data_IF_943205851837
#
_entry.id   IF_943205851837
#
_cell.length_a   1.000
_cell.length_b   1.000
_cell.length_c   1.000
_cell.angle_alpha   90.00
_cell.angle_beta   90.00
_cell.angle_gamma   90.00
#
_symmetry.space_group_name_H-M   'P 1'
#
loop_
_entity.id
_entity.type
_entity.pdbx_description
1 polymer ?
#
# COMPACT_ATOMS: atom_id res chain seq x y z
N UNK A 1 60.91 -2.10 10.84
CA UNK A 1 59.35 -2.06 11.03
C UNK A 1 58.43 -2.42 9.97
N UNK A 2 57.53 -3.50 10.27
CA UNK A 2 56.90 -3.88 8.68
C UNK A 2 56.35 -2.74 8.98
N UNK A 3 55.14 -2.22 7.75
CA UNK A 3 54.24 -1.43 7.58
C UNK A 3 53.05 -1.93 8.48
N UNK A 4 52.20 -0.68 8.94
CA UNK A 4 51.02 -1.41 10.05
C UNK A 4 49.70 -2.25 9.31
N UNK A 5 49.47 -3.14 9.08
CA UNK A 5 48.41 -3.73 8.52
C UNK A 5 46.87 -2.49 8.34
N UNK A 6 46.74 -2.77 7.44
CA UNK A 6 45.41 -1.66 6.62
C UNK A 6 44.28 -2.03 7.80
N UNK A 7 43.22 -1.15 8.53
CA UNK A 7 42.21 -1.77 9.32
C UNK A 7 41.09 -2.64 8.36
N UNK A 8 40.19 -3.36 8.93
CA UNK A 8 39.41 -4.29 8.65
C UNK A 8 38.90 -3.35 7.97
N UNK A 9 37.90 -3.76 6.86
CA UNK A 9 36.52 -3.19 6.26
C UNK A 9 35.35 -3.23 6.83
N UNK A 10 34.81 -2.14 6.49
CA UNK A 10 33.26 -1.66 7.43
C UNK A 10 32.06 -2.55 6.41
N UNK A 11 31.28 -3.28 6.61
CA UNK A 11 30.21 -3.69 5.77
C UNK A 11 28.94 -3.02 6.21
N UNK A 12 28.10 -2.10 5.21
CA UNK A 12 27.21 -1.40 6.15
C UNK A 12 26.29 -1.96 4.76
N UNK A 13 24.95 -2.33 5.28
CA UNK A 13 23.62 -2.66 5.14
C UNK A 13 23.02 -1.96 5.48
N UNK A 14 21.68 -1.47 4.31
CA UNK A 14 20.53 -0.60 4.00
C UNK A 14 19.47 -1.95 3.64
N UNK A 15 18.56 -2.38 5.03
CA UNK A 15 17.33 -3.38 4.73
C UNK A 15 16.08 -2.86 4.70
N UNK A 16 15.37 -2.85 4.04
CA UNK A 16 13.73 -2.42 3.67
C UNK A 16 12.82 -3.66 4.38
N UNK A 17 12.17 -3.70 5.27
CA UNK A 17 11.56 -4.92 5.65
C UNK A 17 10.06 -4.67 5.60
N UNK A 18 9.41 -5.83 5.58
CA UNK A 18 7.77 -5.50 6.07
C UNK A 18 7.38 -6.81 6.62
N UNK A 19 7.01 -6.63 7.80
CA UNK A 19 6.64 -7.19 8.87
C UNK A 19 4.89 -7.52 8.91
N UNK A 20 4.55 -8.67 8.17
CA UNK A 20 2.77 -8.76 8.56
C UNK A 20 2.73 -9.05 9.47
N UNK A 21 1.70 -8.09 10.70
CA UNK A 21 0.70 -8.76 11.79
C UNK A 21 -0.58 -9.18 11.24
N UNK A 22 -1.03 -9.88 12.80
CA UNK A 22 -2.02 -10.70 12.28
C UNK A 22 -3.47 -9.86 11.67
N UNK A 23 -3.20 -8.84 11.47
CA UNK A 23 -4.39 -7.83 10.81
C UNK A 23 -4.32 -7.76 9.05
N UNK A 24 -3.26 -8.99 8.40
CA UNK A 24 -3.17 -8.63 7.04
C UNK A 24 -4.01 -9.34 6.53
N UNK A 25 -4.95 -8.91 5.75
CA UNK A 25 -6.22 -9.44 5.21
C UNK A 25 -5.65 -10.08 3.62
N UNK A 26 -4.56 -9.14 3.04
CA UNK A 26 -4.32 -9.33 2.04
C UNK A 26 -2.73 -9.33 1.86
N UNK A 27 -2.34 -10.45 1.72
CA UNK A 27 -0.39 -10.43 1.91
C UNK A 27 -0.35 -9.59 0.53
N UNK A 28 0.61 -8.65 0.87
CA UNK A 28 2.07 -8.13 -0.06
C UNK A 28 3.12 -9.08 -0.28
N UNK A 29 3.33 -8.63 -1.50
CA UNK A 29 4.63 -9.33 -1.34
C UNK A 29 5.57 -7.96 -2.76
N UNK A 30 6.69 -7.91 -2.19
CA UNK A 30 7.46 -6.79 -2.70
C UNK A 30 8.09 -7.15 -4.42
N UNK A 31 7.46 -6.61 -5.24
CA UNK A 31 7.59 -6.98 -6.66
C UNK A 31 9.15 -7.18 -6.87
N UNK A 32 9.65 -7.77 -7.77
CA UNK A 32 11.06 -7.91 -7.79
C UNK A 32 11.76 -6.39 -8.65
N UNK A 33 10.58 -5.90 -9.26
CA UNK A 33 10.73 -4.74 -10.11
C UNK A 33 11.54 -3.15 -8.94
N UNK A 34 10.71 -3.28 -7.98
CA UNK A 34 10.73 -2.59 -6.79
C UNK A 34 12.28 -2.29 -6.36
N UNK A 35 12.54 -3.92 -5.97
CA UNK A 35 13.96 -3.80 -5.43
C UNK A 35 15.03 -3.02 -6.26
N UNK A 36 14.70 -3.02 -7.48
CA UNK A 36 15.67 -2.32 -8.55
C UNK A 36 15.32 -0.68 -8.38
N UNK A 37 14.04 -0.66 -8.19
CA UNK A 37 14.15 1.03 -7.75
C UNK A 37 14.54 1.56 -6.95
N UNK A 38 14.77 0.56 -5.22
CA UNK A 38 15.00 0.90 -3.95
C UNK A 38 16.80 1.19 -4.49
N UNK A 39 17.24 0.12 -5.19
CA UNK A 39 18.82 0.40 -5.04
C UNK A 39 18.97 1.66 -6.11
N UNK A 40 18.62 1.66 -7.02
CA UNK A 40 18.61 3.00 -8.00
C UNK A 40 18.16 4.44 -7.05
N UNK A 41 17.94 4.41 -6.26
CA UNK A 41 17.41 5.29 -4.85
C UNK A 41 18.41 5.67 -3.72
N UNK A 42 18.93 4.16 -3.30
CA UNK A 42 20.35 4.26 -2.41
C UNK A 42 21.42 4.53 -3.09
N UNK A 43 21.43 3.93 -4.41
CA UNK A 43 22.95 3.80 -4.64
C UNK A 43 23.64 5.46 -4.90
N UNK A 44 22.77 6.03 -5.36
CA UNK A 44 23.74 7.45 -5.89
C UNK A 44 23.69 8.00 -4.16
N UNK A 45 22.80 8.30 -3.49
CA UNK A 45 22.43 9.14 -2.60
C UNK A 45 24.05 8.39 -0.89
N UNK A 46 24.16 7.33 -0.78
CA UNK A 46 25.36 6.78 -0.41
C UNK A 46 26.51 7.04 -1.09
N UNK A 47 26.67 6.96 -2.40
CA UNK A 47 27.68 7.24 -2.87
C UNK A 47 28.03 8.84 -3.52
N UNK A 48 27.04 9.84 -3.31
CA UNK A 48 27.42 11.12 -3.05
C UNK A 48 27.96 11.35 -1.72
N UNK A 49 26.71 10.98 -0.56
CA UNK A 49 26.99 11.18 0.50
C UNK A 49 28.92 11.18 1.15
N UNK A 50 29.35 9.73 0.88
CA UNK A 50 30.66 9.01 1.05
C UNK A 50 31.31 9.82 0.01
N UNK A 51 31.83 10.64 -1.05
CA UNK A 51 32.23 11.56 -1.75
C UNK A 51 32.19 12.52 -0.65
N UNK A 52 30.92 13.20 -0.77
CA UNK A 52 31.14 14.77 0.21
C UNK A 52 31.72 14.70 1.51
N UNK A 53 31.66 13.76 2.51
CA UNK A 53 32.01 13.32 3.29
C UNK A 53 33.82 12.71 3.73
N UNK A 54 34.01 12.47 2.35
CA UNK A 54 35.65 12.06 1.98
C UNK A 54 35.84 10.65 2.90
N UNK A 55 34.65 9.56 2.95
CA UNK A 55 35.10 8.64 3.22
C UNK A 55 35.33 7.40 1.99
N UNK A 56 36.56 6.69 2.15
CA UNK A 56 36.53 5.73 0.96
C UNK A 56 35.48 4.21 0.79
N UNK A 57 35.29 4.24 0.00
CA UNK A 57 34.24 3.11 -0.34
C UNK A 57 35.50 1.91 -1.69
N UNK A 58 35.22 0.78 -0.71
CA UNK A 58 35.67 -0.68 -1.42
C UNK A 58 34.78 -0.89 -2.31
N UNK A 59 33.62 -0.89 -2.26
CA UNK A 59 32.26 -1.15 -3.26
C UNK A 59 31.10 -0.22 -2.96
N UNK A 60 30.44 0.14 -4.07
CA UNK A 60 29.29 1.26 -4.00
C UNK A 60 28.11 -0.21 -3.66
N UNK A 61 27.42 0.78 -2.94
CA UNK A 61 25.64 -0.16 -3.13
C UNK A 61 25.48 -1.50 -4.22
N UNK A 62 25.29 -2.05 -3.51
CA UNK A 62 24.29 -3.32 -4.27
C UNK A 62 23.48 -3.85 -3.84
N UNK A 63 22.60 -4.65 -4.99
CA UNK A 63 21.31 -5.53 -4.30
C UNK A 63 22.10 -6.72 -3.80
N UNK A 64 21.73 -7.37 -2.54
CA UNK A 64 22.23 -8.37 -2.08
C UNK A 64 21.18 -9.43 -1.97
N UNK A 65 19.94 -8.62 -1.49
CA UNK A 65 18.71 -10.14 -1.35
C UNK A 65 16.90 -8.88 -1.83
N UNK A 66 16.90 -9.57 -2.49
CA UNK A 66 15.04 -9.55 -3.08
C UNK A 66 14.61 -10.56 -2.84
N UNK A 67 13.55 -10.05 -2.02
CA UNK A 67 11.94 -11.14 -1.40
C UNK A 67 11.33 -10.25 -1.36
N UNK A 68 9.82 -11.08 -1.08
CA UNK A 68 8.85 -10.58 -0.64
C UNK A 68 8.76 -9.77 0.68
N UNK A 69 9.11 -10.02 1.23
CA UNK A 69 9.64 -9.44 2.62
C UNK A 69 10.49 -8.01 2.99
N UNK A 70 11.74 -8.57 2.30
CA UNK A 70 12.90 -7.82 2.62
C UNK A 70 13.91 -7.30 1.37
N UNK A 71 14.24 -6.13 1.43
CA UNK A 71 15.28 -5.50 0.95
C UNK A 71 16.71 -5.18 0.91
N UNK A 72 17.64 -5.84 0.72
CA UNK A 72 19.00 -5.66 1.33
C UNK A 72 20.08 -4.79 0.38
N UNK A 73 20.65 -3.92 0.76
CA UNK A 73 21.56 -3.09 0.05
C UNK A 73 22.61 -3.21 0.73
N UNK A 74 24.19 -3.71 0.26
CA UNK A 74 24.82 -3.67 1.17
C UNK A 74 26.31 -2.56 -0.05
N UNK A 75 27.59 -1.84 0.79
CA UNK A 75 28.04 -1.58 0.48
C UNK A 75 29.58 -1.54 1.37
N UNK A 76 30.66 -1.18 1.39
CA UNK A 76 31.51 -1.86 2.23
C UNK A 76 33.05 -0.55 1.74
N UNK A 77 32.87 -0.17 3.03
CA UNK A 77 33.75 1.01 3.11
C UNK A 77 35.42 0.39 3.38
N UNK A 78 36.21 1.32 3.37
CA UNK A 78 37.71 1.01 3.76
C UNK A 78 38.44 0.93 5.01
N UNK A 79 37.40 1.61 6.36
CA UNK A 79 37.60 1.48 7.78
C UNK A 79 36.19 1.28 8.47
N UNK A 80 35.92 1.15 9.44
CA UNK A 80 35.20 1.77 10.25
C UNK A 80 35.18 3.36 10.47
N UNK A 81 35.89 3.68 10.69
CA UNK A 81 36.58 4.89 10.75
C UNK A 81 35.47 5.84 8.91
N UNK A 82 35.96 5.44 8.32
CA UNK A 82 34.89 5.85 6.85
C UNK A 82 33.99 5.75 7.02
N UNK A 83 32.97 4.26 6.92
CA UNK A 83 31.57 4.23 7.45
C UNK A 83 31.26 4.95 8.53
N UNK A 84 31.57 5.71 9.75
CA UNK A 84 31.31 5.99 10.50
C UNK A 84 30.84 7.69 10.08
N UNK A 85 31.67 8.37 9.18
CA UNK A 85 31.47 9.38 8.46
C UNK A 85 30.14 10.13 7.85
N UNK A 86 28.98 8.98 7.77
CA UNK A 86 27.81 8.84 7.22
C UNK A 86 26.99 8.90 8.04
N UNK A 87 27.17 8.52 9.46
CA UNK A 87 26.33 8.14 10.77
C UNK A 87 24.87 9.24 10.60
N UNK A 88 25.76 10.60 10.70
CA UNK A 88 24.37 12.05 10.56
C UNK A 88 22.99 11.61 9.03
N UNK A 89 23.96 11.38 7.73
CA UNK A 89 23.12 11.16 6.69
C UNK A 89 22.34 9.99 6.94
N UNK A 90 22.61 8.79 7.36
CA UNK A 90 21.86 7.59 7.73
C UNK A 90 20.81 7.77 8.77
N UNK A 91 20.80 8.75 9.38
CA UNK A 91 19.89 9.17 10.67
C UNK A 91 19.09 9.87 9.83
N UNK A 92 19.32 10.46 9.01
CA UNK A 92 18.56 11.57 8.49
C UNK A 92 17.71 11.25 6.99
N UNK A 93 18.20 9.67 6.72
CA UNK A 93 17.89 9.43 5.18
C UNK A 93 16.69 7.89 5.41
N UNK A 94 16.82 7.48 6.76
CA UNK A 94 16.25 6.04 7.08
C UNK A 94 14.90 6.62 7.03
N UNK A 95 14.25 7.51 7.57
CA UNK A 95 12.72 8.10 7.60
C UNK A 95 12.38 8.63 6.31
N UNK A 96 13.55 9.27 5.83
CA UNK A 96 12.98 9.56 4.45
C UNK A 96 12.73 8.57 3.31
N UNK A 97 14.00 7.27 2.77
CA UNK A 97 13.39 6.32 2.51
C UNK A 97 12.32 5.24 2.83
N UNK A 98 11.89 5.32 4.39
CA UNK A 98 10.64 4.60 4.68
C UNK A 98 8.95 5.50 4.08
N UNK A 99 9.51 5.92 4.16
CA UNK A 99 8.42 7.39 3.31
C UNK A 99 8.08 7.20 1.85
N UNK A 100 9.03 6.82 1.04
CA UNK A 100 9.52 6.51 0.04
C UNK A 100 8.43 5.29 -0.34
N UNK A 101 8.86 4.52 0.47
CA UNK A 101 8.22 3.26 0.02
C UNK A 101 6.82 3.16 0.84
N UNK A 102 6.59 3.48 1.89
CA UNK A 102 5.50 3.15 2.77
C UNK A 102 4.72 4.81 2.17
N UNK A 103 4.92 5.20 1.46
CA UNK A 103 4.08 6.62 1.07
C UNK A 103 3.97 7.85 2.07
N UNK A 104 4.36 9.21 1.61
CA UNK A 104 3.80 9.97 2.64
C UNK A 104 2.76 10.17 3.34
N UNK A 105 2.76 10.21 4.86
CA UNK A 105 1.66 10.16 5.77
C UNK A 105 1.11 9.24 6.42
N UNK A 106 0.67 8.31 5.43
CA UNK A 106 -0.23 7.08 5.45
C UNK A 106 0.37 6.28 4.73
N UNK A 107 0.34 4.99 4.97
CA UNK A 107 0.86 3.32 4.23
C UNK A 107 -0.02 3.35 3.23
N UNK A 108 0.19 2.82 2.01
CA UNK A 108 -0.87 2.40 0.70
C UNK A 108 -1.25 1.28 1.17
N UNK A 109 -3.04 1.12 0.89
CA UNK A 109 -3.64 0.56 1.34
C UNK A 109 -3.24 -1.25 1.47
N UNK A 110 -2.50 -1.55 0.23
CA UNK A 110 -1.73 -2.72 0.23
C UNK A 110 -0.67 -2.84 0.73
N UNK A 111 -0.32 -2.29 1.99
CA UNK A 111 0.72 -2.33 3.11
C UNK A 111 -0.14 -2.32 4.55
N UNK A 112 -2.03 -2.12 4.55
CA UNK A 112 -2.39 -2.42 5.73
C UNK A 112 -2.39 -3.22 6.29
N UNK A 113 -2.07 -3.13 7.89
CA UNK A 113 -1.47 -4.47 8.76
C UNK A 113 -0.14 -4.93 8.79
N UNK A 114 0.70 -4.21 7.68
CA UNK A 114 2.25 -4.53 7.84
C UNK A 114 2.85 -2.91 8.78
N UNK A 115 3.88 -4.06 9.85
CA UNK A 115 4.96 -2.78 10.02
C UNK A 115 5.86 -2.49 8.74
N UNK A 116 6.72 -1.54 8.75
CA UNK A 116 7.63 -1.09 7.50
C UNK A 116 8.76 -0.50 8.16
N UNK A 117 9.52 -1.50 8.16
CA UNK A 117 10.86 -0.78 8.80
C UNK A 117 12.38 -0.56 7.53
N UNK A 118 13.25 0.73 8.05
CA UNK A 118 14.43 1.09 7.88
C UNK A 118 15.05 0.80 8.32
N UNK A 119 15.99 -0.42 8.42
CA UNK A 119 17.07 -0.34 9.14
C UNK A 119 18.40 -0.21 8.62
N UNK A 120 19.40 0.68 9.50
CA UNK A 120 20.88 0.66 8.30
C UNK A 120 21.78 -0.40 9.45
N UNK A 121 22.46 -1.32 9.33
CA UNK A 121 22.98 -1.93 9.88
C UNK A 121 25.04 -2.66 9.89
N UNK A 122 24.87 -3.34 10.26
CA UNK A 122 26.67 -4.61 9.81
C UNK A 122 25.19 -5.73 9.08
N UNK A 123 26.40 -6.22 8.45
CA UNK A 123 25.91 -7.23 7.43
C UNK A 123 25.12 -8.95 7.96
N UNK A 124 24.04 -8.71 8.57
CA UNK A 124 23.06 -9.88 8.73
C UNK A 124 21.71 -10.07 7.83
N UNK A 125 21.24 -11.38 8.23
CA UNK A 125 19.91 -12.04 7.91
C UNK A 125 19.00 -11.60 8.34
N UNK A 126 19.56 -11.48 9.80
CA UNK A 126 17.96 -11.31 10.82
C UNK A 126 17.99 -9.67 10.97
N UNK A 127 17.58 -8.93 10.54
CA UNK A 127 17.14 -7.33 11.06
C UNK A 127 17.33 -6.98 12.11
N UNK A 128 16.73 -7.78 13.13
CA UNK A 128 16.37 -7.73 14.73
C UNK A 128 17.50 -8.30 15.53
N UNK A 129 18.97 -8.63 14.74
CA UNK A 129 20.10 -8.71 15.76
C UNK A 129 21.08 -9.07 14.92
N UNK A 130 21.06 -7.90 13.95
CA UNK A 130 22.25 -7.30 13.08
C UNK A 130 23.79 -7.33 14.03
N UNK A 131 25.25 -7.74 13.36
CA UNK A 131 26.22 -7.43 14.22
C UNK A 131 26.15 -6.28 13.92
N UNK A 132 27.03 -6.10 14.91
CA UNK A 132 27.75 -4.51 15.12
C UNK A 132 28.16 -3.83 13.69
N UNK A 133 27.66 -3.20 13.41
CA UNK A 133 28.07 -2.18 11.93
C UNK A 133 29.28 -1.02 12.78
N UNK A 134 29.61 0.29 11.41
CA UNK A 134 30.32 0.95 11.89
C UNK A 134 29.18 2.42 11.98
N UNK A 135 27.67 1.73 11.36
CA UNK A 135 27.08 2.94 11.65
C UNK A 135 25.77 2.09 11.94
N UNK A 136 24.83 2.50 12.18
CA UNK A 136 23.91 1.89 12.46
C UNK A 136 22.45 3.19 12.80
N UNK A 137 21.25 2.91 11.67
CA UNK A 137 20.05 3.83 11.90
C UNK A 137 19.10 3.14 11.83
N UNK A 138 18.00 3.51 12.31
CA UNK A 138 16.54 2.99 12.23
C UNK A 138 15.40 4.00 12.11
N UNK A 139 14.08 3.64 11.24
CA UNK A 139 13.00 4.08 11.42
C UNK A 139 11.95 2.94 10.95
N UNK A 140 10.39 3.48 11.35
CA UNK A 140 9.07 2.46 11.17
C UNK A 140 8.62 3.11 11.36
N UNK A 141 7.41 2.11 10.62
CA UNK A 141 5.85 3.05 10.86
C UNK A 141 5.01 1.83 10.29
N UNK A 142 4.16 1.53 11.41
CA UNK A 142 3.07 0.46 11.72
C UNK A 142 1.81 1.09 10.25
N UNK A 143 1.66 0.11 8.99
CA UNK A 143 0.33 0.58 8.41
C UNK A 143 -0.98 -0.16 8.98
N UNK A 144 -1.42 1.15 9.91
CA UNK A 144 -2.48 0.65 10.57
C UNK A 144 -3.65 1.27 9.51
N UNK A 145 -5.46 1.05 9.55
CA UNK A 145 -6.47 1.65 8.84
C UNK A 145 -6.18 2.86 9.69
N UNK A 146 -6.74 4.02 8.74
CA UNK A 146 -7.34 5.09 9.32
C UNK A 146 -8.61 5.10 9.92
N UNK A 147 -8.52 6.13 10.87
CA UNK A 147 -10.27 5.99 11.39
C UNK A 147 -10.91 6.63 10.85
N UNK A 148 -11.51 6.18 10.23
CA UNK A 148 -12.41 7.21 8.88
C UNK A 148 -13.93 7.41 9.54
N UNK A 149 -14.84 8.07 9.44
CA UNK A 149 -16.20 8.44 9.58
C UNK A 149 -16.68 7.91 8.44
N UNK A 150 -16.89 6.94 7.64
CA UNK A 150 -17.80 6.47 6.92
C UNK A 150 -17.98 4.91 6.69
N UNK A 151 -19.45 4.21 6.53
CA UNK A 151 -20.51 5.35 6.13
C UNK A 151 -21.20 6.03 7.05
N UNK A 152 -21.99 7.34 6.53
CA UNK A 152 -22.45 7.88 7.83
C UNK A 152 -23.51 7.01 8.68
N UNK A 153 -24.42 6.15 7.98
CA UNK A 153 -24.92 4.97 8.36
C UNK A 153 -24.71 3.96 9.71
N UNK A 154 -25.41 3.69 10.63
CA UNK A 154 -25.42 2.67 11.68
C UNK A 154 -25.14 1.41 10.96
N UNK A 155 -23.87 0.71 10.59
CA UNK A 155 -24.11 -0.61 10.56
C UNK A 155 -22.54 -1.34 10.62
N UNK A 156 -21.69 -2.42 10.57
CA UNK A 156 -20.57 -2.94 11.11
C UNK A 156 -20.06 -3.37 9.91
N UNK A 157 -18.92 -2.09 10.52
CA UNK A 157 -17.70 -1.96 9.21
C UNK A 157 -16.94 -2.13 9.47
N UNK A 158 -16.43 -3.15 10.42
CA UNK A 158 -15.28 -4.17 10.54
C UNK A 158 -14.75 -4.70 9.81
N UNK A 159 -13.47 -4.57 9.23
CA UNK A 159 -12.87 -5.53 7.74
C UNK A 159 -13.28 -6.87 8.28
N UNK A 160 -13.20 -7.66 7.79
CA UNK A 160 -13.88 -9.45 7.79
C UNK A 160 -15.59 -9.76 8.51
N UNK A 161 -16.48 -8.46 8.77
CA UNK A 161 -17.44 -8.75 9.32
C UNK A 161 -18.61 -9.59 8.39
N UNK A 162 -18.27 -9.44 7.22
CA UNK A 162 -18.63 -10.33 6.01
C UNK A 162 -18.04 -11.05 5.39
N UNK A 163 -18.34 -11.98 4.23
CA UNK A 163 -17.84 -12.60 3.53
C UNK A 163 -16.95 -11.90 2.30
N UNK A 164 -17.72 -10.32 1.84
CA UNK A 164 -17.10 -9.42 0.88
C UNK A 164 -16.58 -8.63 1.26
N UNK A 165 -15.16 -8.77 0.69
CA UNK A 165 -14.06 -7.90 0.32
C UNK A 165 -13.02 -7.42 -0.64
N UNK A 166 -13.03 -6.17 -0.78
CA UNK A 166 -12.25 -5.32 -1.81
C UNK A 166 -10.62 -5.39 -1.92
N UNK A 167 -10.10 -5.52 -2.40
CA UNK A 167 -8.38 -6.06 -2.49
C UNK A 167 -7.70 -4.32 -2.63
N UNK A 168 -6.98 -4.54 -1.98
CA UNK A 168 -6.12 -3.26 -1.57
C UNK A 168 -5.95 -2.59 -2.89
N UNK A 169 -5.80 -2.64 -4.00
CA UNK A 169 -5.67 -2.17 -5.39
C UNK A 169 -6.58 -1.75 -6.05
N UNK A 170 -6.56 -0.58 -6.80
CA UNK A 170 -7.63 -0.13 -8.34
C UNK A 170 -6.49 -0.54 -9.42
N UNK A 171 -7.20 -0.85 -10.27
CA UNK A 171 -7.01 -1.50 -11.51
C UNK A 171 -7.30 -0.57 -12.65
N UNK A 172 -6.77 0.04 -13.73
CA UNK A 172 -7.42 0.45 -14.41
C UNK A 172 -7.85 0.41 -15.95
N UNK A 173 -9.06 0.35 -16.62
CA UNK A 173 -9.18 -0.01 -17.96
C UNK A 173 -9.69 1.32 -18.67
N UNK A 174 -9.70 1.04 -19.92
CA UNK A 174 -10.03 2.36 -20.81
C UNK A 174 -11.72 2.18 -20.61
N UNK A 175 -12.14 3.33 -20.71
CA UNK A 175 -13.82 4.14 -20.42
C UNK A 175 -14.41 3.63 -21.94
N UNK A 176 -15.67 3.74 -21.69
CA UNK A 176 -16.92 4.22 -22.87
C UNK A 176 -16.28 5.49 -23.38
N UNK A 177 -16.09 6.33 -23.16
CA UNK A 177 -15.64 7.60 -23.90
C UNK A 177 -13.92 7.76 -23.55
N UNK A 178 -13.46 8.01 -25.05
CA UNK A 178 -11.89 8.76 -24.91
C UNK A 178 -11.33 9.49 -24.01
N UNK A 179 -12.64 10.29 -23.61
CA UNK A 179 -12.07 11.50 -22.25
C UNK A 179 -12.37 10.66 -20.75
N UNK A 180 -11.97 9.17 -20.90
CA UNK A 180 -12.69 8.84 -19.77
C UNK A 180 -11.97 7.18 -19.33
N UNK A 181 -11.36 7.17 -18.21
CA UNK A 181 -10.92 6.04 -17.27
C UNK A 181 -11.34 5.30 -16.52
N UNK A 182 -11.90 4.23 -16.29
CA UNK A 182 -12.37 3.40 -15.35
C UNK A 182 -11.20 2.83 -14.48
N UNK A 183 -11.33 3.33 -13.46
CA UNK A 183 -10.88 2.77 -11.63
C UNK A 183 -11.74 1.87 -11.19
N UNK A 184 -10.97 0.68 -11.06
CA UNK A 184 -11.81 -0.68 -10.69
C UNK A 184 -11.97 -0.97 -9.28
N UNK A 185 -12.18 -1.34 -8.29
CA UNK A 185 -12.17 -2.10 -7.49
C UNK A 185 -12.26 -3.31 -7.64
N UNK A 186 -11.29 -4.48 -7.19
CA UNK A 186 -11.52 -5.42 -7.57
C UNK A 186 -12.03 -6.17 -6.19
N UNK A 187 -13.20 -6.90 -6.35
CA UNK A 187 -13.76 -7.29 -5.39
C UNK A 187 -13.28 -9.04 -4.60
N UNK A 188 -13.21 -9.84 -3.53
CA UNK A 188 -13.00 -10.74 -3.10
C UNK A 188 -13.62 -11.58 -2.42
N UNK A 189 -14.13 -13.01 -2.27
CA UNK A 189 -14.65 -13.54 -0.74
C UNK A 189 -13.38 -14.30 0.15
N UNK A 190 -13.89 -13.53 1.01
CA UNK A 190 -13.54 -13.80 2.21
C UNK A 190 -13.74 -15.14 3.49
N UNK A 191 -12.83 -15.01 4.86
CA UNK A 191 -13.48 -16.01 5.69
C UNK A 191 -13.73 -14.77 6.61
N UNK A 192 -14.99 -14.73 6.93
CA UNK A 192 -15.74 -13.73 8.38
C UNK A 192 -14.90 -14.14 9.06
N UNK A 193 -14.13 -13.05 10.21
CA UNK A 193 -13.99 -13.04 11.18
C UNK A 193 -14.79 -13.77 12.40
N UNK A 194 -16.30 -13.78 11.87
CA UNK A 194 -17.21 -14.51 12.88
C UNK A 194 -18.06 -15.08 11.45
N UNK A 195 -17.75 -16.46 11.34
CA UNK A 195 -18.85 -17.13 9.65
C UNK A 195 -20.09 -17.36 10.46
N UNK A 196 -20.27 -17.44 11.58
CA UNK A 196 -21.83 -17.73 12.22
C UNK A 196 -22.59 -16.65 12.80
N UNK A 197 -22.33 -15.66 12.72
CA UNK A 197 -22.34 -14.18 13.05
C UNK A 197 -23.65 -13.75 11.68
N UNK A 198 -24.81 -13.14 11.89
CA UNK A 198 -25.74 -12.73 11.10
C UNK A 198 -25.24 -11.91 9.27
N UNK A 199 -23.70 -11.39 9.93
CA UNK A 199 -22.67 -10.43 8.62
C UNK A 199 -22.00 -11.78 8.34
N UNK A 200 -21.20 -12.57 9.26
CA UNK A 200 -20.85 -13.86 8.34
C UNK A 200 -21.78 -14.53 7.35
N UNK A 201 -22.92 -14.67 8.00
CA UNK A 201 -23.71 -15.65 7.08
C UNK A 201 -24.15 -15.15 6.09
N UNK A 202 -23.58 -13.63 5.14
CA UNK A 202 -24.69 -13.01 4.00
C UNK A 202 -24.32 -13.55 3.17
N UNK A 203 -24.86 -13.88 2.28
CA UNK A 203 -24.30 -14.51 0.75
C UNK A 203 -24.92 -13.69 -0.58
N UNK A 204 -25.17 -12.43 -0.19
CA UNK A 204 -25.53 -11.39 -1.44
C UNK A 204 -25.06 -10.24 -1.39
N UNK A 205 -24.57 -9.55 -1.98
CA UNK A 205 -23.69 -8.21 -2.04
C UNK A 205 -25.10 -7.29 -2.43
N UNK A 206 -25.29 -6.57 -2.07
CA UNK A 206 -27.01 -5.67 -2.31
C UNK A 206 -26.34 -4.49 -3.09
N UNK A 207 -25.48 -3.91 -2.23
CA UNK A 207 -24.67 -2.61 -2.81
C UNK A 207 -23.18 -2.14 -2.77
N UNK A 208 -22.88 -1.58 -3.49
CA UNK A 208 -21.45 -0.90 -2.60
C UNK A 208 -21.99 0.57 -2.51
N UNK A 209 -21.04 1.60 -1.60
CA UNK A 209 -20.73 3.10 -1.36
C UNK A 209 -19.23 3.20 -1.54
N UNK A 210 -18.97 4.59 -1.90
CA UNK A 210 -17.93 4.76 -2.15
C UNK A 210 -17.35 6.50 -1.56
N UNK A 211 -17.09 6.51 -0.66
CA UNK A 211 -16.41 7.72 0.18
C UNK A 211 -15.53 8.65 -1.28
N UNK A 212 -16.74 9.59 -1.83
CA UNK A 212 -15.85 10.57 -2.95
C UNK A 212 -16.74 12.06 -2.62
N UNK A 213 -15.67 13.34 -2.85
CA UNK A 213 -15.60 13.89 -3.08
C UNK A 213 -16.64 14.56 -3.90
N UNK A 214 -17.89 15.15 -3.04
CA UNK A 214 -19.54 15.62 -3.37
C UNK A 214 -19.55 16.85 -4.80
N UNK A 215 -18.12 17.66 -4.19
CA UNK A 215 -17.83 18.82 -5.30
C UNK A 215 -17.51 18.19 -6.75
N UNK A 216 -17.31 16.77 -6.98
CA UNK A 216 -16.72 16.28 -8.03
C UNK A 216 -17.83 15.27 -9.12
N UNK A 217 -18.93 15.59 -8.37
CA UNK A 217 -20.08 15.20 -8.65
C UNK A 217 -20.41 14.85 -10.93
N UNK A 218 -19.52 15.88 -10.90
CA UNK A 218 -19.26 15.97 -12.66
C UNK A 218 -18.55 15.68 -13.09
N UNK A 219 -17.84 14.85 -12.39
CA UNK A 219 -16.25 13.99 -13.07
C UNK A 219 -16.55 12.95 -13.22
N UNK A 220 -17.62 12.28 -13.13
CA UNK A 220 -17.66 10.74 -12.94
C UNK A 220 -18.78 10.58 -14.15
N UNK A 221 -18.78 9.77 -15.19
CA UNK A 221 -19.57 9.47 -16.19
C UNK A 221 -20.29 8.54 -16.01
N UNK A 222 -19.90 7.71 -15.20
CA UNK A 222 -20.95 6.21 -14.78
C UNK A 222 -20.12 5.26 -13.75
N UNK A 223 -20.57 4.20 -13.48
CA UNK A 223 -20.16 3.27 -13.17
C UNK A 223 -20.61 2.42 -13.62
N UNK A 224 -19.01 1.45 -14.08
CA UNK A 224 -19.11 0.14 -14.77
C UNK A 224 -18.86 -1.06 -13.69
N UNK A 225 -20.20 -2.21 -14.20
CA UNK A 225 -20.19 -3.27 -12.75
C UNK A 225 -19.83 -4.44 -13.85
N UNK A 226 -19.13 -5.09 -13.21
CA UNK A 226 -18.38 -6.70 -13.67
C UNK A 226 -18.62 -7.37 -12.88
N UNK A 227 -19.39 -8.22 -12.55
CA UNK A 227 -19.09 -9.92 -11.69
C UNK A 227 -18.79 -10.37 -12.50
N UNK A 228 -18.04 -11.74 -11.64
CA UNK A 228 -17.28 -12.72 -12.45
C UNK A 228 -18.34 -13.56 -12.91
N UNK A 229 -17.29 -13.76 -13.86
CA UNK A 229 -17.95 -14.82 -15.35
C UNK A 229 -18.89 -14.03 -16.32
N UNK A 230 -18.81 -12.60 -16.10
CA UNK A 230 -19.42 -12.10 -16.70
C UNK A 230 -18.52 -11.53 -18.09
N UNK A 231 -18.93 -12.14 -19.44
CA UNK A 231 -18.26 -11.55 -20.42
C UNK A 231 -18.12 -9.78 -21.10
N UNK A 232 -19.09 -9.17 -20.09
CA UNK A 232 -19.37 -7.52 -20.58
C UNK A 232 -19.33 -6.98 -18.95
N UNK A 233 -19.34 -5.64 -19.10
CA UNK A 233 -19.25 -4.67 -18.17
C UNK A 233 -20.87 -4.15 -18.34
N UNK A 234 -21.60 -4.10 -17.01
CA UNK A 234 -23.03 -3.11 -16.73
C UNK A 234 -22.30 -1.68 -16.74
N UNK A 235 -22.88 -0.95 -17.31
CA UNK A 235 -22.88 0.61 -16.94
C UNK A 235 -24.19 0.85 -16.37
N UNK A 236 -24.24 1.61 -14.97
CA UNK A 236 -25.00 2.20 -14.01
C UNK A 236 -24.83 3.99 -13.92
N UNK A 237 -25.80 4.69 -14.01
CA UNK A 237 -25.70 6.00 -13.80
C UNK A 237 -24.88 5.96 -12.31
N UNK A 238 -24.37 7.15 -12.31
CA UNK A 238 -23.69 7.52 -10.78
C UNK A 238 -25.27 7.96 -10.06
N UNK A 239 -25.25 7.29 -8.56
CA UNK A 239 -26.29 7.57 -7.71
C UNK A 239 -25.30 8.09 -6.51
N UNK A 240 -25.99 9.34 -6.19
CA UNK A 240 -25.32 9.71 -4.80
C UNK A 240 -25.93 9.53 -3.81
N UNK A 241 -25.16 9.89 -2.59
CA UNK A 241 -25.97 10.31 -1.09
C UNK A 241 -26.78 11.71 -1.68
N UNK A 242 -27.18 12.25 -0.30
CA UNK A 242 -27.53 13.80 0.27
C UNK A 242 -26.51 14.85 0.08
N UNK A 243 -26.75 15.74 -0.70
CA UNK A 243 -25.76 16.77 -1.03
C UNK A 243 -24.36 16.83 0.60
N UNK A 244 -23.55 16.89 0.20
CA UNK A 244 -22.78 16.87 1.34
C UNK A 244 -22.03 15.57 2.48
N UNK A 245 -23.08 14.59 2.28
CA UNK A 245 -22.62 13.33 2.54
C UNK A 245 -21.20 12.34 2.20
N UNK A 246 -20.62 12.55 0.70
CA UNK A 246 -19.63 12.34 0.22
C UNK A 246 -19.99 10.93 -0.31
N UNK A 247 -20.80 10.09 -0.90
CA UNK A 247 -21.73 9.22 -0.69
C UNK A 247 -21.83 8.82 -2.04
N UNK A 248 -20.84 8.20 -2.85
CA UNK A 248 -21.31 7.75 -4.35
C UNK A 248 -22.13 5.92 -4.19
N UNK A 249 -23.03 5.42 -5.04
CA UNK A 249 -23.80 4.31 -4.81
C UNK A 249 -23.95 3.47 -5.74
N UNK A 250 -23.20 2.09 -5.97
CA UNK A 250 -23.47 1.28 -6.70
C UNK A 250 -24.05 0.49 -6.53
N UNK A 251 -25.25 0.86 -7.01
CA UNK A 251 -26.57 -0.23 -6.60
C UNK A 251 -27.82 0.11 -8.18
N UNK A 252 -28.51 -1.04 -8.15
CA UNK A 252 -28.26 -2.17 -7.36
C UNK A 252 -27.80 -3.46 -7.59
N UNK A 253 -26.50 -4.12 -7.07
CA UNK A 253 -25.69 -5.28 -7.54
C UNK A 253 -25.87 -6.50 -7.38
N UNK A 254 -26.57 -6.57 -6.19
CA UNK A 254 -27.17 -7.88 -6.31
C UNK A 254 -26.53 -9.43 -6.45
N UNK A 255 -25.14 -9.06 -6.38
CA UNK A 255 -23.82 -10.46 -6.37
C UNK A 255 -24.39 -11.42 -5.50
N UNK A 256 -24.26 -12.76 -6.15
CA UNK A 256 -23.88 -14.04 -4.92
C UNK A 256 -22.37 -13.57 -5.21
N UNK A 257 -22.02 -14.01 -3.72
CA UNK A 257 -20.13 -14.65 -3.58
C UNK A 257 -19.84 -15.07 -4.65
N UNK A 258 -20.22 -15.93 -5.33
CA UNK A 258 -19.31 -16.15 -6.73
C UNK A 258 -18.81 -15.23 -7.86
N UNK A 259 -20.43 -14.26 -8.06
CA UNK A 259 -20.00 -13.15 -8.77
C UNK A 259 -19.19 -11.75 -7.77
N UNK A 260 -18.87 -11.73 -6.76
CA UNK A 260 -18.33 -10.77 -6.28
C UNK A 260 -16.71 -11.49 -6.54
N UNK A 261 -16.66 -12.54 -6.22
CA UNK A 261 -15.34 -13.00 -6.11
C UNK A 261 -14.44 -13.27 -7.50
N UNK A 262 -14.00 -11.60 -7.56
CA UNK A 262 -13.21 -11.39 -8.82
C UNK A 262 -14.17 -10.33 -9.90
N UNK A 263 -14.90 -10.10 -8.97
CA UNK A 263 -16.06 -9.33 -9.55
C UNK A 263 -15.34 -7.78 -9.65
N UNK A 264 -15.84 -6.66 -10.46
CA UNK A 264 -15.28 -5.68 -10.69
C UNK A 264 -16.42 -4.43 -10.38
N UNK A 265 -16.42 -2.92 -9.56
CA UNK A 265 -16.87 -1.88 -9.49
C UNK A 265 -16.01 -1.00 -9.99
N UNK A 266 -16.36 -0.32 -11.12
CA UNK A 266 -15.55 0.47 -11.68
C UNK A 266 -15.88 2.05 -11.70
N UNK A 267 -15.20 3.29 -11.50
CA UNK A 267 -15.72 4.48 -11.25
C UNK A 267 -15.17 5.21 -12.78
N UNK A 268 -15.82 5.52 -13.88
CA UNK A 268 -15.55 5.84 -14.85
C UNK A 268 -15.16 7.19 -14.69
N UNK A 269 -14.09 7.98 -14.70
CA UNK A 269 -13.38 8.77 -13.75
C UNK A 269 -13.30 9.72 -15.74
N UNK A 270 -13.48 11.17 -15.49
CA UNK A 270 -12.63 11.86 -17.03
C UNK A 270 -10.98 11.75 -16.44
N UNK A 271 -10.36 12.04 -17.84
CA UNK A 271 -9.00 11.20 -17.56
C UNK A 271 -7.77 12.32 -17.43
N UNK A 272 -8.53 13.59 -16.23
CA UNK A 272 -7.59 14.91 -15.99
C UNK A 272 -8.24 14.50 -14.28
N UNK A 273 -9.22 13.47 -13.74
CA UNK A 273 -9.35 13.18 -12.37
C UNK A 273 -8.67 12.26 -12.01
N UNK A 274 -7.87 11.91 -11.11
CA UNK A 274 -7.58 10.64 -10.36
C UNK A 274 -8.12 10.42 -9.54
N UNK A 275 -8.13 9.08 -9.33
CA UNK A 275 -9.11 8.66 -7.99
C UNK A 275 -8.77 9.09 -6.37
N UNK A 276 -7.45 9.94 -6.14
CA UNK A 276 -6.83 10.64 -4.84
C UNK A 276 -7.68 12.02 -5.43
N UNK A 277 -7.84 12.79 -6.06
CA UNK A 277 -8.27 13.73 -5.93
C UNK A 277 -10.50 13.44 -5.85
N UNK A 278 -10.69 12.52 -6.74
CA UNK A 278 -12.20 12.06 -6.63
C UNK A 278 -12.55 11.28 -5.48
N UNK A 279 -11.51 11.05 -4.93
CA UNK A 279 -12.09 9.90 -3.35
C UNK A 279 -11.99 11.20 -2.51
N UNK A 280 -12.41 10.80 -1.04
CA UNK A 280 -11.83 11.33 0.26
C UNK A 280 -10.84 10.30 0.38
N UNK A 281 -10.02 11.00 0.96
CA UNK A 281 -8.52 10.26 0.98
C UNK A 281 -8.23 9.89 2.09
N UNK A 282 -8.78 10.90 3.09
CA UNK A 282 -8.72 11.11 4.12
C UNK A 282 -7.51 11.84 4.56
N UNK A 283 -6.21 10.96 5.41
CA UNK A 283 -4.71 11.18 5.42
C UNK A 283 -4.21 10.08 3.84
N UNK A 284 -4.93 9.16 3.09
CA UNK A 284 -4.44 8.40 2.89
C UNK A 284 -4.57 8.68 1.29
N UNK A 285 -3.67 8.37 0.17
CA UNK A 285 -3.91 8.30 -1.25
C UNK A 285 -4.62 6.73 -1.73
N UNK A 286 -6.37 6.85 -1.22
CA UNK A 286 -7.00 5.78 -1.05
C UNK A 286 -8.05 6.58 -1.55
N UNK A 287 -8.51 5.49 -2.12
CA UNK A 287 -10.10 5.01 -2.41
C UNK A 287 -10.94 4.15 -1.33
N UNK A 288 -12.06 4.82 -0.22
CA UNK A 288 -12.72 4.01 0.53
C UNK A 288 -13.99 3.32 0.40
N UNK A 289 -14.09 2.37 0.04
CA UNK A 289 -15.46 1.50 -0.25
C UNK A 289 -16.16 0.75 1.07
N UNK A 290 -17.49 0.87 0.78
CA UNK A 290 -17.99 -0.32 2.38
C UNK A 290 -19.18 -1.11 1.12
N UNK A 291 -19.05 -2.19 1.90
CA UNK A 291 -19.67 -3.35 1.20
C UNK A 291 -20.71 -4.19 1.57
N UNK A 292 -22.38 -3.68 1.18
CA UNK A 292 -23.61 -3.91 1.79
C UNK A 292 -24.25 -4.81 1.69
N UNK A 293 -24.58 -5.77 2.36
CA UNK A 293 -25.68 -6.81 2.32
C UNK A 293 -26.67 -6.31 2.20
N UNK A 294 -27.87 -7.51 2.47
CA UNK A 294 -28.67 -7.07 2.16
C UNK A 294 -29.75 -6.41 3.05
N UNK A 295 -29.66 -6.57 4.16
CA UNK A 295 -30.27 -6.37 5.37
C UNK A 295 -29.24 -4.77 5.57
N UNK A 296 -28.64 -3.99 4.59
CA UNK A 296 -27.56 -2.77 5.11
C UNK A 296 -27.03 -2.93 6.68
N UNK A 297 -27.27 -3.88 7.94
CA UNK A 297 -26.47 -4.13 8.84
C UNK A 297 -24.53 -4.43 8.80
N UNK A 298 -24.57 -4.58 7.51
CA UNK A 298 -23.11 -5.50 7.31
C UNK A 298 -22.84 -4.51 5.87
N UNK A 299 -21.76 -3.78 6.52
CA UNK A 299 -21.22 -3.13 5.55
C UNK A 299 -19.15 -2.81 5.72
N UNK A 300 -19.04 -4.15 5.61
CA UNK A 300 -17.52 -3.93 5.82
C UNK A 300 -16.54 -3.01 5.27
N UNK A 301 -15.79 -2.27 5.42
CA UNK A 301 -14.98 -0.67 5.02
C UNK A 301 -14.10 -1.25 4.66
N UNK A 302 -13.44 -1.33 3.25
CA UNK A 302 -11.95 -1.31 2.60
C UNK A 302 -11.55 -0.25 2.12
N UNK A 303 -9.97 0.22 1.79
CA UNK A 303 -9.54 0.85 0.58
C UNK A 303 -8.75 0.67 -0.11
N UNK A 304 -8.57 1.04 -1.36
CA UNK A 304 -7.96 0.50 -2.52
C UNK A 304 -7.12 1.83 -2.58
N UNK A 305 -5.54 1.55 -3.61
CA UNK A 305 -4.66 2.63 -3.72
C UNK A 305 -4.46 2.62 -4.90
N UNK A 306 -4.23 3.03 -6.10
CA UNK A 306 -3.30 2.99 -7.49
C UNK A 306 -1.95 2.09 -6.85
N UNK A 307 -1.39 1.89 -8.30
CA UNK A 307 -0.28 1.02 -8.13
C UNK A 307 0.33 1.80 -8.70
#
# INVERSE_FOLDING_TARGET
PPPPSPPPPCKVCVYFTLTATPSVIFPFSIPASDCQTYLDTVKPQVTDAATQAGARMLSAPELVTCSASQVKICSTFFSSADGAKLQSFFDSQVQFWLEQIATPASCSSYLLGYQAEMTVGGDGSDVKNLPTGCVSAYASQQCAQSKINFPACVCNTKPLASPFAALPTLTTLPGRFKSTTLWCFTLATVTPSSPTSTCGKTTTLAKAEIWANDNLRRKIAGIGLKPAGSATMRYISASWGAVGENTLKATPLNWSKAQANGGQICLELENNTSPAEFCNTGSDDTCWINLFDTSKSCCPLYSSTDL
#
